data_IF_462452354872
#
_entry.id   IF_462452354872
#
_cell.length_a   1.000
_cell.length_b   1.000
_cell.length_c   1.000
_cell.angle_alpha   90.00
_cell.angle_beta   90.00
_cell.angle_gamma   90.00
#
_symmetry.space_group_name_H-M   'P 1'
#
loop_
_entity.id
_entity.type
_entity.pdbx_description
1 polymer ?
2 non-polymer ?
3 water ?
#
# COMPACT_ATOMS: atom_id res chain seq x y z
N UNK A 1 17.60 -11.89 15.13
CA UNK A 1 17.85 -12.88 14.04
C UNK A 1 16.85 -12.86 12.88
N UNK A 2 17.07 -11.96 11.88
CA UNK A 2 16.40 -12.12 10.59
C UNK A 2 16.90 -13.41 9.95
N UNK A 3 16.04 -14.11 9.22
CA UNK A 3 16.41 -15.39 8.62
C UNK A 3 16.96 -15.22 7.23
N UNK A 4 17.74 -16.19 6.78
CA UNK A 4 18.30 -16.17 5.45
C UNK A 4 17.20 -15.99 4.40
N UNK A 5 16.04 -16.55 4.70
CA UNK A 5 14.86 -16.49 3.81
C UNK A 5 14.20 -15.10 3.77
N UNK A 6 14.37 -14.33 4.85
CA UNK A 6 13.80 -12.99 4.94
C UNK A 6 14.39 -11.99 3.94
N UNK A 7 15.54 -12.33 3.38
CA UNK A 7 16.23 -11.44 2.46
C UNK A 7 16.01 -11.73 0.97
N UNK A 8 15.13 -12.69 0.70
CA UNK A 8 14.69 -12.98 -0.64
C UNK A 8 13.74 -11.90 -1.11
N UNK A 9 13.87 -11.50 -2.36
CA UNK A 9 13.08 -10.39 -2.93
C UNK A 9 11.57 -10.60 -2.86
N UNK A 10 11.16 -11.85 -2.67
CA UNK A 10 9.73 -12.18 -2.66
C UNK A 10 9.17 -12.39 -1.26
N UNK A 11 9.97 -12.09 -0.26
CA UNK A 11 9.52 -12.10 1.13
C UNK A 11 8.54 -10.96 1.36
N UNK A 12 7.81 -11.02 2.48
CA UNK A 12 6.81 -9.99 2.83
C UNK A 12 7.34 -8.56 2.73
N UNK A 13 8.43 -8.29 3.46
CA UNK A 13 8.87 -6.91 3.58
C UNK A 13 9.14 -6.28 2.22
N UNK A 14 9.71 -7.04 1.31
CA UNK A 14 10.11 -6.46 0.02
C UNK A 14 8.92 -6.25 -0.94
N UNK A 15 8.06 -7.26 -1.04
CA UNK A 15 6.83 -7.15 -1.81
C UNK A 15 6.09 -5.91 -1.35
N UNK A 16 6.00 -5.77 -0.03
CA UNK A 16 5.43 -4.58 0.55
C UNK A 16 6.14 -3.30 0.08
N UNK A 17 7.47 -3.35 0.06
CA UNK A 17 8.27 -2.21 -0.32
C UNK A 17 8.04 -1.85 -1.79
N UNK A 18 8.05 -2.87 -2.64
CA UNK A 18 7.86 -2.72 -4.07
C UNK A 18 6.44 -2.32 -4.40
N UNK A 19 5.45 -3.07 -3.89
CA UNK A 19 4.07 -2.71 -4.24
C UNK A 19 3.78 -1.28 -3.78
N UNK A 20 4.28 -0.92 -2.60
CA UNK A 20 4.07 0.44 -2.17
C UNK A 20 4.66 1.39 -3.22
N UNK A 21 5.90 1.11 -3.63
CA UNK A 21 6.60 1.92 -4.60
C UNK A 21 5.79 2.05 -5.89
N UNK A 22 5.45 0.91 -6.48
CA UNK A 22 4.70 0.88 -7.74
C UNK A 22 3.38 1.61 -7.63
N UNK A 23 2.59 1.22 -6.63
CA UNK A 23 1.28 1.82 -6.40
C UNK A 23 1.28 3.34 -6.27
N UNK A 24 2.41 3.90 -5.84
CA UNK A 24 2.50 5.32 -5.53
C UNK A 24 3.32 6.16 -6.49
N UNK A 25 4.18 5.53 -7.28
CA UNK A 25 4.98 6.23 -8.29
C UNK A 25 4.14 6.59 -9.51
N UNK A 26 3.79 7.87 -9.61
CA UNK A 26 2.88 8.41 -10.65
C UNK A 26 3.31 8.07 -12.06
N UNK A 27 4.61 8.18 -12.31
CA UNK A 27 5.14 7.94 -13.64
C UNK A 27 5.23 6.47 -14.02
N UNK A 28 5.20 5.59 -13.02
CA UNK A 28 5.41 4.15 -13.24
C UNK A 28 4.59 3.56 -14.37
N UNK A 29 3.29 3.85 -14.41
CA UNK A 29 2.39 3.24 -15.40
C UNK A 29 2.70 3.67 -16.83
N UNK A 30 3.02 4.95 -17.01
CA UNK A 30 3.44 5.43 -18.33
C UNK A 30 4.70 4.70 -18.74
N UNK A 31 5.74 4.79 -17.91
CA UNK A 31 6.97 4.01 -18.10
C UNK A 31 6.67 2.56 -18.44
N UNK A 32 5.61 2.02 -17.90
CA UNK A 32 5.30 0.61 -18.10
C UNK A 32 4.62 0.34 -19.43
N UNK A 33 3.67 1.21 -19.80
CA UNK A 33 2.96 1.10 -21.07
C UNK A 33 3.89 1.37 -22.24
N UNK A 34 4.61 2.49 -22.18
CA UNK A 34 5.66 2.82 -23.14
C UNK A 34 6.64 1.68 -23.37
N UNK A 35 6.71 0.75 -22.42
CA UNK A 35 7.65 -0.35 -22.48
C UNK A 35 7.05 -1.62 -23.06
N UNK A 36 5.73 -1.65 -23.20
CA UNK A 36 5.06 -2.79 -23.83
C UNK A 36 5.24 -2.65 -25.34
N UNK A 37 5.00 -1.42 -25.83
CA UNK A 37 5.31 -1.00 -27.20
C UNK A 37 6.70 -1.47 -27.65
N UNK A 38 7.74 -1.14 -26.87
CA UNK A 38 9.14 -1.48 -27.21
C UNK A 38 9.68 -2.74 -26.52
N UNK B 6 -6.86 4.71 -21.00
CA UNK B 6 -6.20 3.69 -20.13
C UNK B 6 -6.09 2.36 -20.84
N UNK B 7 -4.87 1.84 -20.99
CA UNK B 7 -4.69 0.51 -21.58
C UNK B 7 -5.10 -0.56 -20.55
N UNK B 8 -4.40 -0.60 -19.41
CA UNK B 8 -4.58 -1.61 -18.36
C UNK B 8 -4.18 -3.03 -18.78
N UNK B 9 -2.87 -3.29 -18.73
CA UNK B 9 -2.31 -4.59 -19.08
C UNK B 9 -2.86 -5.74 -18.24
N UNK B 10 -2.91 -6.94 -18.80
CA UNK B 10 -3.16 -8.11 -17.98
C UNK B 10 -1.85 -8.69 -17.45
N UNK B 11 -1.92 -9.68 -16.56
CA UNK B 11 -0.74 -10.19 -15.83
C UNK B 11 0.30 -10.85 -16.73
N UNK B 12 -0.15 -11.44 -17.83
CA UNK B 12 0.78 -11.83 -18.88
C UNK B 12 1.47 -10.61 -19.52
N UNK B 13 0.70 -9.59 -19.90
CA UNK B 13 1.28 -8.42 -20.55
C UNK B 13 2.20 -7.63 -19.61
N UNK B 14 1.78 -7.53 -18.34
CA UNK B 14 2.50 -6.82 -17.29
C UNK B 14 3.86 -7.44 -17.02
N UNK B 15 3.94 -8.78 -16.92
CA UNK B 15 5.22 -9.42 -16.66
C UNK B 15 6.22 -9.07 -17.75
N UNK B 16 5.78 -9.20 -19.00
CA UNK B 16 6.60 -8.85 -20.16
C UNK B 16 7.06 -7.42 -20.11
N UNK B 17 6.14 -6.51 -19.85
CA UNK B 17 6.47 -5.09 -19.78
C UNK B 17 7.43 -4.81 -18.63
N UNK B 18 7.16 -5.41 -17.46
CA UNK B 18 7.95 -5.15 -16.27
C UNK B 18 9.36 -5.69 -16.49
N UNK B 19 9.44 -6.94 -16.94
CA UNK B 19 10.72 -7.55 -17.28
C UNK B 19 11.51 -6.65 -18.21
N UNK B 20 10.84 -6.14 -19.24
CA UNK B 20 11.53 -5.25 -20.16
C UNK B 20 11.96 -3.99 -19.46
N UNK B 21 11.05 -3.34 -18.74
CA UNK B 21 11.36 -2.09 -18.04
C UNK B 21 12.63 -2.19 -17.18
N UNK B 22 12.63 -3.17 -16.27
CA UNK B 22 13.66 -3.29 -15.25
C UNK B 22 15.00 -3.60 -15.90
N UNK B 23 14.96 -4.13 -17.12
CA UNK B 23 16.19 -4.48 -17.81
C UNK B 23 16.76 -3.37 -18.66
N UNK B 24 15.98 -2.33 -18.90
CA UNK B 24 16.37 -1.32 -19.87
C UNK B 24 16.36 0.10 -19.32
N UNK B 25 15.35 0.42 -18.54
CA UNK B 25 15.29 1.72 -17.88
C UNK B 25 16.11 1.62 -16.60
N UNK B 26 17.28 2.26 -16.60
CA UNK B 26 18.18 2.20 -15.44
C UNK B 26 17.68 3.04 -14.28
N UNK B 27 17.06 4.17 -14.59
CA UNK B 27 16.45 5.03 -13.57
C UNK B 27 15.46 4.24 -12.72
N UNK B 28 14.55 3.51 -13.36
CA UNK B 28 13.55 2.70 -12.67
C UNK B 28 14.12 1.50 -11.90
N UNK B 29 15.04 0.77 -12.50
CA UNK B 29 15.67 -0.35 -11.82
C UNK B 29 16.32 0.10 -10.52
N UNK B 30 16.97 1.26 -10.56
CA UNK B 30 17.70 1.76 -9.41
C UNK B 30 16.74 2.20 -8.31
N UNK B 31 15.60 2.74 -8.73
CA UNK B 31 14.53 3.11 -7.81
C UNK B 31 14.08 1.88 -7.02
N UNK B 32 13.74 0.80 -7.73
CA UNK B 32 13.45 -0.46 -7.09
C UNK B 32 14.61 -0.95 -6.23
N UNK B 33 15.83 -0.76 -6.71
CA UNK B 33 16.99 -1.23 -5.97
C UNK B 33 17.15 -0.48 -4.65
N UNK B 34 16.93 0.83 -4.68
CA UNK B 34 16.92 1.66 -3.47
C UNK B 34 15.81 1.22 -2.49
N UNK B 35 14.58 1.07 -2.98
CA UNK B 35 13.51 0.42 -2.21
C UNK B 35 14.07 -0.78 -1.47
N UNK B 36 14.67 -1.71 -2.23
CA UNK B 36 15.26 -2.94 -1.71
C UNK B 36 16.35 -2.71 -0.65
N UNK B 37 17.29 -1.81 -0.91
CA UNK B 37 18.33 -1.47 0.06
C UNK B 37 17.73 -0.95 1.36
N UNK B 38 16.74 -0.07 1.22
CA UNK B 38 16.07 0.47 2.38
C UNK B 38 15.41 -0.60 3.23
N UNK B 39 14.78 -1.57 2.57
CA UNK B 39 14.19 -2.72 3.25
C UNK B 39 15.26 -3.49 3.96
N UNK B 40 16.35 -3.78 3.24
CA UNK B 40 17.54 -4.45 3.78
C UNK B 40 18.09 -3.78 5.02
N UNK B 41 18.17 -2.44 4.96
CA UNK B 41 18.70 -1.67 6.06
C UNK B 41 17.88 -1.89 7.32
N UNK B 42 16.56 -1.76 7.20
CA UNK B 42 15.66 -1.98 8.33
C UNK B 42 15.88 -3.36 8.92
N UNK B 43 15.90 -4.36 8.06
CA UNK B 43 16.08 -5.72 8.50
C UNK B 43 17.39 -5.96 9.21
N UNK B 44 18.49 -5.52 8.59
CA UNK B 44 19.83 -5.89 9.05
C UNK B 44 20.33 -5.01 10.17
N UNK B 45 20.06 -3.71 10.08
CA UNK B 45 20.54 -2.79 11.10
C UNK B 45 19.41 -2.57 12.10
N UNK B 46 18.36 -3.38 11.94
CA UNK B 46 17.19 -3.48 12.83
C UNK B 46 16.42 -2.16 13.06
N UNK C 1 23.71 -18.65 12.47
CA UNK C 1 23.68 -18.78 10.98
C UNK C 1 24.88 -18.11 10.35
N UNK C 2 24.72 -17.65 9.09
CA UNK C 2 25.72 -16.88 8.34
C UNK C 2 25.50 -15.38 8.51
N UNK C 3 26.39 -14.58 7.92
CA UNK C 3 26.37 -13.14 8.10
C UNK C 3 25.45 -12.57 7.03
N UNK C 4 24.20 -12.32 7.44
CA UNK C 4 23.08 -11.93 6.57
C UNK C 4 23.40 -10.80 5.63
N UNK C 5 24.10 -9.79 6.13
CA UNK C 5 24.49 -8.65 5.33
C UNK C 5 25.14 -9.04 4.01
N UNK C 6 25.89 -10.14 4.01
CA UNK C 6 26.55 -10.67 2.82
C UNK C 6 25.60 -11.20 1.75
N UNK C 7 24.29 -11.11 1.97
CA UNK C 7 23.32 -11.51 0.96
C UNK C 7 22.97 -10.34 0.05
N UNK C 8 23.30 -9.14 0.53
CA UNK C 8 23.03 -7.92 -0.17
C UNK C 8 23.39 -8.01 -1.66
N UNK C 9 22.38 -7.86 -2.52
CA UNK C 9 22.54 -7.88 -3.97
C UNK C 9 22.93 -6.53 -4.56
N UNK C 10 23.91 -6.50 -5.44
CA UNK C 10 24.23 -5.29 -6.17
C UNK C 10 23.17 -5.09 -7.25
N UNK C 11 23.12 -3.90 -7.83
CA UNK C 11 22.04 -3.55 -8.75
C UNK C 11 21.89 -4.52 -9.94
N UNK C 12 23.00 -5.07 -10.43
CA UNK C 12 22.94 -6.03 -11.53
C UNK C 12 22.38 -7.37 -11.07
N UNK C 13 22.88 -7.90 -9.94
CA UNK C 13 22.34 -9.14 -9.40
C UNK C 13 20.87 -9.00 -9.04
N UNK C 14 20.54 -7.80 -8.54
CA UNK C 14 19.18 -7.45 -8.17
C UNK C 14 18.26 -7.61 -9.38
N UNK C 15 18.65 -7.04 -10.52
CA UNK C 15 17.80 -7.12 -11.70
C UNK C 15 17.64 -8.56 -12.18
N UNK C 16 18.71 -9.35 -12.08
CA UNK C 16 18.64 -10.79 -12.43
C UNK C 16 17.62 -11.52 -11.56
N UNK C 17 17.72 -11.35 -10.25
CA UNK C 17 16.91 -12.11 -9.32
C UNK C 17 15.45 -11.75 -9.45
N UNK C 18 15.19 -10.46 -9.63
CA UNK C 18 13.84 -9.92 -9.77
C UNK C 18 13.15 -10.53 -10.99
N UNK C 19 13.80 -10.39 -12.13
CA UNK C 19 13.35 -10.96 -13.39
C UNK C 19 13.02 -12.44 -13.21
N UNK C 20 13.91 -13.19 -12.60
CA UNK C 20 13.64 -14.58 -12.38
C UNK C 20 12.36 -14.76 -11.57
N UNK C 21 12.27 -14.05 -10.46
CA UNK C 21 11.14 -14.17 -9.54
C UNK C 21 9.81 -13.76 -10.14
N UNK C 22 9.81 -12.69 -10.94
CA UNK C 22 8.58 -12.22 -11.53
C UNK C 22 8.12 -13.15 -12.66
N UNK C 23 9.04 -14.01 -13.12
CA UNK C 23 8.76 -14.86 -14.25
C UNK C 23 8.40 -16.27 -13.85
N UNK C 24 8.68 -16.63 -12.61
CA UNK C 24 8.46 -18.00 -12.17
C UNK C 24 7.71 -18.09 -10.85
N UNK C 25 7.35 -16.93 -10.31
CA UNK C 25 6.60 -16.90 -9.06
C UNK C 25 5.29 -16.16 -9.27
N UNK C 26 4.22 -16.92 -9.46
CA UNK C 26 2.89 -16.38 -9.72
C UNK C 26 2.41 -15.45 -8.61
N UNK C 27 2.61 -15.84 -7.36
CA UNK C 27 2.19 -15.01 -6.22
C UNK C 27 2.85 -13.65 -6.31
N UNK C 28 4.17 -13.67 -6.55
CA UNK C 28 4.99 -12.48 -6.61
C UNK C 28 4.54 -11.55 -7.72
N UNK C 29 4.30 -12.13 -8.88
CA UNK C 29 3.95 -11.39 -10.08
C UNK C 29 2.60 -10.70 -9.93
N UNK C 30 1.66 -11.45 -9.35
CA UNK C 30 0.27 -11.01 -9.23
C UNK C 30 0.14 -9.85 -8.24
N UNK C 31 0.89 -9.94 -7.14
CA UNK C 31 0.99 -8.85 -6.18
C UNK C 31 1.51 -7.57 -6.80
N UNK C 32 2.56 -7.69 -7.62
CA UNK C 32 3.08 -6.54 -8.34
C UNK C 32 2.07 -6.01 -9.36
N UNK C 33 1.37 -6.95 -10.01
CA UNK C 33 0.34 -6.59 -10.97
C UNK C 33 -0.81 -5.81 -10.35
N UNK C 34 -1.36 -6.34 -9.25
CA UNK C 34 -2.38 -5.63 -8.50
C UNK C 34 -1.96 -4.26 -8.00
N UNK C 35 -0.69 -4.10 -7.63
CA UNK C 35 -0.18 -2.78 -7.22
C UNK C 35 -0.24 -1.83 -8.39
N UNK C 36 -0.01 -2.38 -9.59
CA UNK C 36 -0.08 -1.64 -10.84
C UNK C 36 -1.51 -1.14 -11.11
N UNK C 37 -2.46 -2.07 -11.12
CA UNK C 37 -3.88 -1.72 -11.31
C UNK C 37 -4.30 -0.63 -10.32
N UNK C 38 -4.14 -0.91 -9.03
CA UNK C 38 -4.45 0.06 -7.97
C UNK C 38 -3.85 1.43 -8.24
N UNK C 39 -2.55 1.46 -8.51
CA UNK C 39 -1.89 2.68 -8.91
C UNK C 39 -2.62 3.38 -10.03
N UNK C 40 -2.91 2.63 -11.10
CA UNK C 40 -3.66 3.17 -12.24
C UNK C 40 -4.93 3.86 -11.79
N UNK C 41 -5.89 3.06 -11.30
CA UNK C 41 -7.17 3.59 -10.85
C UNK C 41 -7.07 4.68 -9.77
N UNK C 42 -6.05 4.62 -8.91
CA UNK C 42 -5.89 5.63 -7.85
C UNK C 42 -5.32 6.95 -8.36
N UNK C 43 -4.54 6.88 -9.43
CA UNK C 43 -3.73 8.03 -9.87
C UNK C 43 -4.15 8.53 -11.24
N UNK D 1 10.91 23.13 6.20
CA UNK D 1 10.52 21.71 5.96
C UNK D 1 9.09 21.45 6.44
N UNK D 2 8.85 20.27 7.05
CA UNK D 2 7.51 19.76 7.44
C UNK D 2 6.77 20.75 8.34
N UNK D 3 5.54 21.10 7.97
CA UNK D 3 4.78 22.11 8.72
C UNK D 3 3.72 21.44 9.60
N UNK D 4 3.08 22.22 10.47
CA UNK D 4 2.07 21.69 11.38
C UNK D 4 0.93 21.02 10.60
N UNK D 5 0.56 21.59 9.46
CA UNK D 5 -0.55 21.05 8.67
C UNK D 5 -0.18 19.79 7.90
N UNK D 6 1.12 19.50 7.85
CA UNK D 6 1.64 18.29 7.18
C UNK D 6 1.25 17.03 7.95
N UNK D 7 1.00 17.19 9.24
CA UNK D 7 0.67 16.07 10.14
C UNK D 7 -0.81 15.89 10.43
N UNK D 8 -1.66 16.52 9.63
CA UNK D 8 -3.07 16.25 9.69
C UNK D 8 -3.34 14.97 8.93
N UNK D 9 -4.14 14.08 9.52
CA UNK D 9 -4.47 12.78 8.92
C UNK D 9 -4.96 12.84 7.49
N UNK D 10 -5.60 13.96 7.12
CA UNK D 10 -6.22 14.09 5.81
C UNK D 10 -5.26 14.54 4.72
N UNK D 11 -4.02 14.81 5.09
CA UNK D 11 -2.99 15.25 4.14
C UNK D 11 -2.50 14.10 3.27
N UNK D 12 -1.90 14.43 2.13
CA UNK D 12 -1.62 13.46 1.08
C UNK D 12 -0.72 12.33 1.51
N UNK D 13 0.26 12.62 2.33
CA UNK D 13 1.12 11.56 2.86
C UNK D 13 0.27 10.47 3.53
N UNK D 14 -0.73 10.86 4.30
CA UNK D 14 -1.52 9.87 5.02
C UNK D 14 -2.60 9.23 4.18
N UNK D 15 -3.17 9.97 3.24
CA UNK D 15 -4.08 9.39 2.25
C UNK D 15 -3.39 8.24 1.52
N UNK D 16 -2.10 8.39 1.21
CA UNK D 16 -1.35 7.29 0.59
C UNK D 16 -1.21 6.08 1.47
N UNK D 17 -0.83 6.29 2.72
CA UNK D 17 -0.63 5.20 3.67
C UNK D 17 -1.92 4.39 3.87
N UNK D 18 -3.02 5.13 4.06
CA UNK D 18 -4.33 4.54 4.34
C UNK D 18 -4.83 3.84 3.08
N UNK D 19 -4.71 4.52 1.94
CA UNK D 19 -5.07 3.91 0.67
C UNK D 19 -4.30 2.63 0.46
N UNK D 20 -3.01 2.68 0.76
CA UNK D 20 -2.19 1.51 0.58
C UNK D 20 -2.74 0.36 1.43
N UNK D 21 -3.01 0.66 2.70
CA UNK D 21 -3.44 -0.35 3.68
C UNK D 21 -4.81 -0.90 3.27
N UNK D 22 -5.70 -0.01 2.83
CA UNK D 22 -7.04 -0.39 2.40
C UNK D 22 -6.92 -1.39 1.25
N UNK D 23 -5.94 -1.20 0.37
CA UNK D 23 -5.86 -1.98 -0.89
C UNK D 23 -4.99 -3.22 -0.85
N UNK D 24 -4.21 -3.39 0.21
CA UNK D 24 -3.32 -4.55 0.28
C UNK D 24 -3.58 -5.42 1.51
N UNK D 25 -4.57 -5.06 2.32
CA UNK D 25 -4.95 -5.93 3.42
C UNK D 25 -6.02 -6.86 2.91
N UNK D 26 -5.62 -8.10 2.60
CA UNK D 26 -6.52 -9.12 2.02
C UNK D 26 -7.84 -9.30 2.80
N UNK D 27 -7.83 -9.03 4.10
CA UNK D 27 -9.00 -9.18 4.92
C UNK D 27 -9.81 -7.89 5.17
N UNK D 28 -9.48 -6.79 4.48
CA UNK D 28 -10.08 -5.50 4.80
C UNK D 28 -11.57 -5.42 4.53
N UNK D 29 -11.95 -5.67 3.28
CA UNK D 29 -13.36 -5.69 2.88
C UNK D 29 -14.22 -6.58 3.79
N UNK D 30 -13.67 -7.71 4.24
CA UNK D 30 -14.47 -8.59 5.10
C UNK D 30 -14.65 -7.92 6.42
N UNK D 31 -13.60 -7.24 6.86
CA UNK D 31 -13.62 -6.63 8.18
C UNK D 31 -14.60 -5.46 8.12
N UNK D 32 -14.53 -4.70 7.03
CA UNK D 32 -15.45 -3.58 6.80
C UNK D 32 -16.91 -4.04 6.80
N UNK D 33 -17.17 -5.11 6.04
CA UNK D 33 -18.51 -5.64 5.93
C UNK D 33 -18.99 -6.26 7.21
N UNK D 34 -18.09 -6.85 7.99
CA UNK D 34 -18.46 -7.39 9.29
C UNK D 34 -18.81 -6.23 10.18
N UNK D 35 -18.00 -5.18 10.12
CA UNK D 35 -18.27 -3.94 10.82
C UNK D 35 -19.66 -3.42 10.47
N UNK D 36 -19.99 -3.45 9.18
CA UNK D 36 -21.31 -3.01 8.74
C UNK D 36 -22.37 -3.83 9.48
N UNK D 37 -22.30 -5.15 9.32
CA UNK D 37 -23.21 -6.04 9.97
C UNK D 37 -23.44 -5.66 11.44
N UNK D 38 -22.38 -5.72 12.25
CA UNK D 38 -22.43 -5.40 13.68
C UNK D 38 -22.88 -3.97 13.98
N UNK D 39 -22.42 -3.00 13.20
CA UNK D 39 -22.84 -1.62 13.32
C UNK D 39 -24.34 -1.47 13.19
N UNK D 40 -24.92 -2.05 12.14
CA UNK D 40 -26.36 -2.01 11.89
C UNK D 40 -27.12 -2.78 12.95
N UNK D 41 -26.51 -3.86 13.42
CA UNK D 41 -27.06 -4.66 14.50
C UNK D 41 -27.35 -3.81 15.74
N UNK D 42 -26.39 -2.97 16.13
CA UNK D 42 -26.62 -2.00 17.21
C UNK D 42 -27.72 -0.98 16.91
N UNK D 43 -27.64 -0.31 15.76
CA UNK D 43 -28.66 0.69 15.37
C UNK D 43 -30.09 0.19 15.51
N UNK D 44 -30.35 -0.98 14.94
CA UNK D 44 -31.67 -1.61 15.00
C UNK D 44 -32.03 -2.16 16.40
N UNK D 45 -31.26 -1.75 17.41
CA UNK D 45 -31.53 -1.98 18.86
C UNK D 45 -31.85 -3.44 19.22
N UNK E 3 -21.39 -3.00 -12.22
CA UNK E 3 -21.91 -3.97 -11.21
C UNK E 3 -21.31 -3.82 -9.79
N UNK E 4 -19.98 -3.87 -9.69
CA UNK E 4 -19.27 -3.77 -8.40
C UNK E 4 -19.58 -2.51 -7.59
N UNK E 5 -19.64 -1.37 -8.26
CA UNK E 5 -19.91 -0.09 -7.59
C UNK E 5 -21.28 -0.12 -6.91
N UNK E 6 -22.24 -0.80 -7.54
CA UNK E 6 -23.57 -1.02 -6.97
C UNK E 6 -23.54 -2.04 -5.84
N UNK E 7 -22.67 -3.03 -5.96
CA UNK E 7 -22.68 -4.15 -5.03
C UNK E 7 -21.90 -3.86 -3.75
N UNK E 8 -20.74 -3.24 -3.89
CA UNK E 8 -19.95 -2.85 -2.72
C UNK E 8 -20.66 -1.73 -1.99
N UNK E 9 -20.15 -1.35 -0.82
CA UNK E 9 -20.79 -0.31 -0.03
C UNK E 9 -20.71 1.07 -0.68
N UNK E 10 -21.82 1.82 -0.65
CA UNK E 10 -21.80 3.19 -1.08
C UNK E 10 -21.06 4.02 -0.05
N UNK E 11 -20.96 5.32 -0.27
CA UNK E 11 -20.14 6.14 0.61
C UNK E 11 -20.72 6.23 2.02
N UNK E 12 -22.04 6.42 2.12
CA UNK E 12 -22.72 6.43 3.42
C UNK E 12 -22.49 5.16 4.24
N UNK E 13 -22.72 3.99 3.63
CA UNK E 13 -22.47 2.73 4.30
C UNK E 13 -21.00 2.58 4.67
N UNK E 14 -20.13 3.05 3.78
CA UNK E 14 -18.70 2.93 4.00
C UNK E 14 -18.25 3.74 5.22
N UNK E 15 -18.68 4.99 5.31
CA UNK E 15 -18.26 5.83 6.42
C UNK E 15 -18.69 5.21 7.77
N UNK E 16 -19.96 4.85 7.91
CA UNK E 16 -20.45 4.15 9.12
C UNK E 16 -19.73 2.84 9.37
N UNK E 17 -19.56 2.04 8.32
CA UNK E 17 -18.84 0.81 8.49
C UNK E 17 -17.42 1.07 8.98
N UNK E 18 -16.71 2.04 8.38
CA UNK E 18 -15.33 2.29 8.73
C UNK E 18 -15.24 2.81 10.15
N UNK E 19 -16.18 3.68 10.49
CA UNK E 19 -16.24 4.26 11.83
C UNK E 19 -16.42 3.20 12.90
N UNK E 20 -17.39 2.30 12.73
CA UNK E 20 -17.60 1.23 13.68
C UNK E 20 -16.39 0.30 13.73
N UNK E 21 -15.80 0.03 12.56
CA UNK E 21 -14.63 -0.86 12.47
C UNK E 21 -13.49 -0.39 13.37
N UNK E 22 -12.98 0.83 13.13
CA UNK E 22 -11.81 1.31 13.87
C UNK E 22 -12.16 1.52 15.34
N UNK E 23 -13.45 1.67 15.60
CA UNK E 23 -13.88 1.98 16.94
C UNK E 23 -14.14 0.74 17.74
N UNK E 24 -14.07 -0.42 17.09
CA UNK E 24 -14.49 -1.65 17.75
C UNK E 24 -13.55 -2.78 17.52
N UNK E 25 -12.57 -2.62 16.65
CA UNK E 25 -11.60 -3.65 16.40
C UNK E 25 -10.16 -3.16 16.62
N UNK E 26 -9.65 -3.35 17.85
CA UNK E 26 -8.30 -2.86 18.23
C UNK E 26 -7.22 -3.33 17.28
N UNK E 27 -7.31 -4.59 16.87
CA UNK E 27 -6.27 -5.18 16.03
C UNK E 27 -6.15 -4.28 14.81
N UNK E 28 -7.29 -3.92 14.23
CA UNK E 28 -7.32 -3.14 13.01
C UNK E 28 -7.00 -1.68 13.28
N UNK E 29 -7.55 -1.14 14.36
CA UNK E 29 -7.16 0.19 14.83
C UNK E 29 -5.64 0.31 14.91
N UNK E 30 -4.98 -0.62 15.59
CA UNK E 30 -3.54 -0.58 15.74
C UNK E 30 -2.84 -0.67 14.40
N UNK E 31 -3.42 -1.46 13.51
CA UNK E 31 -2.83 -1.67 12.21
C UNK E 31 -2.92 -0.35 11.47
N UNK E 32 -4.07 0.30 11.54
CA UNK E 32 -4.23 1.59 10.92
C UNK E 32 -3.27 2.63 11.52
N UNK E 33 -3.20 2.65 12.86
CA UNK E 33 -2.41 3.61 13.61
C UNK E 33 -0.94 3.51 13.21
N UNK E 34 -0.52 2.25 13.06
CA UNK E 34 0.86 1.92 12.71
C UNK E 34 1.20 2.46 11.35
N UNK E 35 0.26 2.37 10.40
CA UNK E 35 0.43 2.98 9.09
C UNK E 35 0.57 4.50 9.20
N UNK E 36 -0.20 5.12 10.06
CA UNK E 36 -0.07 6.57 10.22
C UNK E 36 1.31 6.93 10.79
N UNK E 37 1.78 6.16 11.76
CA UNK E 37 3.10 6.37 12.32
C UNK E 37 4.22 6.17 11.30
N UNK E 38 4.04 5.24 10.36
CA UNK E 38 4.94 5.16 9.20
C UNK E 38 5.09 6.50 8.47
N UNK E 39 3.96 7.15 8.18
CA UNK E 39 3.96 8.44 7.50
C UNK E 39 4.63 9.54 8.29
N UNK E 40 4.25 9.65 9.57
CA UNK E 40 4.90 10.55 10.52
C UNK E 40 6.39 10.31 10.54
N UNK E 41 6.78 9.05 10.59
CA UNK E 41 8.18 8.73 10.63
C UNK E 41 8.86 9.35 9.43
N UNK E 42 8.39 9.03 8.23
CA UNK E 42 9.09 9.51 7.03
C UNK E 42 8.95 11.02 6.85
N UNK E 43 8.15 11.66 7.69
CA UNK E 43 7.86 13.08 7.58
C UNK E 43 8.66 13.86 8.60
N UNK E 44 8.98 13.22 9.72
CA UNK E 44 9.72 13.84 10.81
C UNK E 44 11.18 13.40 10.80
N UNK E 45 11.44 12.19 10.33
CA UNK E 45 12.74 11.59 10.52
C UNK E 45 13.56 11.52 9.24
N UNK F 2 6.74 25.32 17.35
CA UNK F 2 6.20 24.03 17.82
C UNK F 2 7.20 22.87 17.61
N UNK F 3 7.23 21.92 18.53
CA UNK F 3 7.98 20.68 18.28
C UNK F 3 7.04 19.69 17.55
N UNK F 4 7.17 19.65 16.22
CA UNK F 4 6.36 18.77 15.36
C UNK F 4 6.08 17.36 15.90
N UNK F 5 7.08 16.75 16.51
CA UNK F 5 6.93 15.40 17.05
C UNK F 5 5.87 15.29 18.13
N UNK F 6 5.58 16.39 18.82
CA UNK F 6 4.62 16.41 19.91
C UNK F 6 3.20 16.38 19.38
N UNK F 7 3.09 16.44 18.06
CA UNK F 7 1.81 16.34 17.37
C UNK F 7 1.34 14.88 17.27
N UNK F 8 2.26 13.93 17.29
CA UNK F 8 1.97 12.50 17.16
C UNK F 8 0.88 12.01 18.10
N UNK F 9 -0.17 11.41 17.53
CA UNK F 9 -1.28 10.88 18.31
C UNK F 9 -1.12 9.42 18.75
N UNK F 10 -1.59 9.13 19.94
CA UNK F 10 -1.66 7.75 20.39
C UNK F 10 -2.88 7.11 19.74
N UNK F 11 -3.04 5.80 19.89
CA UNK F 11 -4.04 5.11 19.07
C UNK F 11 -5.47 5.54 19.37
N UNK F 12 -5.74 5.89 20.63
CA UNK F 12 -7.07 6.32 21.04
C UNK F 12 -7.40 7.72 20.46
N UNK F 13 -6.46 8.65 20.63
CA UNK F 13 -6.58 9.95 19.98
C UNK F 13 -6.69 9.78 18.48
N UNK F 14 -5.89 8.90 17.91
CA UNK F 14 -5.92 8.67 16.48
C UNK F 14 -7.30 8.31 15.95
N UNK F 15 -7.97 7.39 16.64
CA UNK F 15 -9.24 6.85 16.14
C UNK F 15 -10.32 7.93 16.22
N UNK F 16 -10.25 8.74 17.27
CA UNK F 16 -11.16 9.86 17.42
C UNK F 16 -10.90 10.90 16.32
N UNK F 17 -9.63 11.24 16.11
CA UNK F 17 -9.26 12.11 15.01
C UNK F 17 -9.76 11.54 13.67
N UNK F 18 -9.47 10.25 13.42
CA UNK F 18 -9.81 9.64 12.15
C UNK F 18 -11.33 9.62 11.98
N UNK F 19 -12.03 9.16 13.00
CA UNK F 19 -13.48 9.21 13.01
C UNK F 19 -13.99 10.60 12.63
N UNK F 20 -13.47 11.63 13.29
CA UNK F 20 -13.95 12.98 13.03
C UNK F 20 -13.80 13.41 11.58
N UNK F 21 -12.65 13.11 11.00
CA UNK F 21 -12.36 13.48 9.64
C UNK F 21 -13.20 12.71 8.64
N UNK F 22 -13.17 11.39 8.74
CA UNK F 22 -13.98 10.59 7.83
C UNK F 22 -15.47 10.99 7.91
N UNK F 23 -15.97 11.41 9.07
CA UNK F 23 -17.34 11.92 9.11
C UNK F 23 -17.58 13.34 8.58
N UNK F 24 -16.58 14.19 8.62
CA UNK F 24 -16.77 15.60 8.28
C UNK F 24 -16.02 16.12 7.06
N UNK F 25 -14.85 15.53 6.73
CA UNK F 25 -14.16 15.91 5.49
C UNK F 25 -14.62 14.99 4.34
N UNK F 26 -15.54 15.49 3.53
CA UNK F 26 -16.09 14.69 2.43
C UNK F 26 -15.02 14.30 1.41
N UNK F 27 -14.18 15.24 1.01
CA UNK F 27 -13.06 14.97 0.11
C UNK F 27 -12.19 13.81 0.63
N UNK F 28 -11.89 13.81 1.92
CA UNK F 28 -11.14 12.73 2.56
C UNK F 28 -11.87 11.40 2.46
N UNK F 29 -13.14 11.37 2.83
CA UNK F 29 -13.88 10.11 2.96
C UNK F 29 -13.96 9.47 1.58
N UNK F 30 -14.20 10.31 0.59
CA UNK F 30 -14.41 9.87 -0.77
C UNK F 30 -13.15 9.20 -1.33
N UNK F 31 -11.98 9.73 -1.01
CA UNK F 31 -10.72 9.06 -1.43
C UNK F 31 -10.58 7.66 -0.84
N UNK F 32 -10.96 7.49 0.41
CA UNK F 32 -10.80 6.20 1.08
C UNK F 32 -11.86 5.24 0.57
N UNK F 33 -13.01 5.80 0.23
CA UNK F 33 -14.08 5.03 -0.33
C UNK F 33 -13.75 4.50 -1.73
N UNK F 34 -13.19 5.37 -2.56
CA UNK F 34 -12.81 4.97 -3.90
C UNK F 34 -11.65 4.01 -3.84
N UNK F 35 -10.76 4.20 -2.86
CA UNK F 35 -9.68 3.25 -2.62
C UNK F 35 -10.29 1.87 -2.52
N UNK F 36 -11.26 1.74 -1.61
CA UNK F 36 -11.99 0.51 -1.36
C UNK F 36 -12.65 -0.05 -2.62
N UNK F 37 -13.43 0.78 -3.32
CA UNK F 37 -14.06 0.37 -4.58
C UNK F 37 -13.04 -0.23 -5.54
N UNK F 38 -12.02 0.55 -5.88
CA UNK F 38 -11.03 0.13 -6.87
C UNK F 38 -10.22 -1.08 -6.40
N UNK F 39 -9.82 -1.08 -5.13
CA UNK F 39 -9.17 -2.23 -4.54
C UNK F 39 -9.87 -3.55 -4.86
N UNK F 40 -11.19 -3.56 -4.62
CA UNK F 40 -12.02 -4.78 -4.78
C UNK F 40 -12.28 -5.13 -6.24
N UNK F 41 -12.53 -4.12 -7.07
CA UNK F 41 -12.70 -4.29 -8.50
C UNK F 41 -11.48 -4.94 -9.11
N UNK F 42 -10.32 -4.28 -8.93
CA UNK F 42 -9.05 -4.75 -9.47
C UNK F 42 -8.68 -6.17 -9.03
N UNK F 43 -9.20 -6.63 -7.90
CA UNK F 43 -9.02 -8.02 -7.51
C UNK F 43 -9.50 -8.98 -8.61
N UNK F 44 -10.65 -8.65 -9.19
CA UNK F 44 -11.32 -9.50 -10.16
C UNK F 44 -10.75 -9.36 -11.57
N UNK F 45 -10.20 -8.19 -11.88
CA UNK F 45 -9.66 -7.91 -13.21
C UNK F 45 -8.56 -8.88 -13.65
N UNK F 46 -8.63 -9.32 -14.91
CA UNK F 46 -7.65 -10.26 -15.50
C UNK F 46 -6.22 -9.71 -15.61
X LIG G 1 5.01 0.68 4.01
X LIG G 1 4.95 0.50 5.45
X LIG G 1 5.71 1.93 3.70
X LIG G 1 5.69 -0.48 3.41
X LIG G 1 3.65 0.72 3.48
X LIG H 1 25.11 -11.43 11.62
X LIG H 1 24.51 -11.66 12.93
X LIG H 1 25.25 -9.99 11.42
X LIG H 1 26.44 -12.05 11.60
X LIG H 1 24.26 -11.99 10.56
X LIG I 1 -9.05 -5.65 -0.21
X LIG I 1 -9.92 -5.70 0.98
X LIG I 1 -8.06 -4.58 -0.10
X LIG I 1 -8.33 -6.92 -0.32
X LIG I 1 -9.82 -5.40 -1.42
X LIG J 1 4.00 25.85 10.61
X LIG J 1 4.17 25.81 12.06
X LIG J 1 3.75 27.22 10.18
X LIG J 1 5.21 25.35 9.96
X LIG J 1 2.86 25.02 10.24
X LIG K 1 11.23 20.63 15.53
X LIG K 1 10.36 19.46 15.37
X LIG K 1 10.92 21.37 16.76
X LIG K 1 12.63 20.23 15.61
X LIG K 1 10.99 21.48 14.37
#
# INVERSE_FOLDING_TARGET
GPHMADLLLNSTQFVQAFTYLIQNDKEFANKLHKAYLNGCSNLLLD
GPHMADLLLNSTQFVQAFTYLIQNDKEFANKLHKAYLNGCSNLLLD
GPHMADLLLNSTQFVQAFTYLIQNDKEFANKLHKAYLNGCSNLLLD
GPHMADLLLNSTQFVQAFTYLIQNDKEFANKLHKAYLNGCSNLLLD
GPHMADLLLNSTQFVQAFTYLIQNDKEFANKLHKAYLNGCSNLLLD
GPHMADLLLNSTQFVQAFTYLIQNDKEFANKLHKAYLNGCSNLLLD
SO4 S O1 O2 O3 O4
SO4 S O1 O2 O3 O4
SO4 S O1 O2 O3 O4
SO4 S O1 O2 O3 O4
SO4 S O1 O2 O3 O4
#
